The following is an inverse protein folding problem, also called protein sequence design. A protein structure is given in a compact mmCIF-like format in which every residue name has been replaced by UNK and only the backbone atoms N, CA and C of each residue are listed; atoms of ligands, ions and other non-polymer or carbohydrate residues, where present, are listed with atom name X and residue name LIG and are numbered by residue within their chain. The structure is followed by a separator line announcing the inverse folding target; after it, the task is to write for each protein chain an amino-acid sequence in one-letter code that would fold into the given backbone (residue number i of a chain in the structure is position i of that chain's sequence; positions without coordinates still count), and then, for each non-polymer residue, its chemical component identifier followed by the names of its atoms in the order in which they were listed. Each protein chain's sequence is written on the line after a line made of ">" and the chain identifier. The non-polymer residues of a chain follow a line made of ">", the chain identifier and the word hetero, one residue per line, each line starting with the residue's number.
data_IF_967891053350
#
_entry.id   IF_967891053350
#
_cell.length_a   1.000
_cell.length_b   1.000
_cell.length_c   1.000
_cell.angle_alpha   90.00
_cell.angle_beta   90.00
_cell.angle_gamma   90.00
#
_symmetry.space_group_name_H-M   'P 1'
#
loop_
_entity.id
_entity.type
_entity.pdbx_description
1 polymer ?
#
# COMPACT_ATOMS: atom_id res chain seq x y z
N UNK A 1 -17.71 24.02 28.50
CA UNK A 1 -15.84 23.73 28.96
C UNK A 1 -15.82 23.01 28.15
N UNK A 2 -16.15 21.48 28.29
CA UNK A 2 -15.77 20.10 28.19
C UNK A 2 -15.56 20.04 26.19
N UNK A 3 -17.19 20.71 25.81
CA UNK A 3 -17.27 20.48 24.31
C UNK A 3 -16.22 21.31 23.40
N UNK A 4 -16.19 22.34 23.75
CA UNK A 4 -15.23 23.27 23.27
C UNK A 4 -13.74 22.75 22.88
N UNK A 5 -13.40 22.37 24.23
CA UNK A 5 -12.11 21.73 24.15
C UNK A 5 -11.45 20.64 23.49
N UNK A 6 -13.07 19.52 23.40
CA UNK A 6 -12.56 18.42 22.59
C UNK A 6 -12.84 18.91 21.07
N UNK A 7 -13.34 20.03 21.08
CA UNK A 7 -13.37 20.51 19.08
C UNK A 7 -11.66 21.08 19.23
N UNK A 8 -11.17 21.96 19.93
CA UNK A 8 -10.19 22.65 20.12
C UNK A 8 -9.04 21.26 19.73
N UNK A 9 -9.10 20.66 20.69
CA UNK A 9 -8.18 19.33 20.51
C UNK A 9 -8.49 18.48 18.83
N UNK A 10 -9.54 18.32 18.77
CA UNK A 10 -9.61 17.59 17.66
C UNK A 10 -9.33 18.24 16.32
N UNK A 11 -9.26 19.65 16.18
CA UNK A 11 -8.62 20.97 15.65
C UNK A 11 -7.07 20.88 15.31
N UNK A 12 -6.30 21.23 16.33
CA UNK A 12 -5.11 20.74 16.67
C UNK A 12 -4.34 19.05 15.77
N UNK A 13 -5.13 18.44 16.27
CA UNK A 13 -4.67 17.07 16.12
C UNK A 13 -4.90 16.65 14.67
N UNK A 14 -6.09 17.82 13.86
CA UNK A 14 -6.34 17.74 12.60
C UNK A 14 -5.07 18.59 11.34
N UNK A 15 -4.71 19.79 12.28
CA UNK A 15 -3.82 20.16 11.68
C UNK A 15 -2.41 19.70 11.86
N UNK A 16 -2.32 18.91 12.63
CA UNK A 16 -0.73 18.03 12.69
C UNK A 16 -0.72 16.88 12.19
N UNK A 17 -2.83 16.21 11.47
CA UNK A 17 -2.51 15.37 10.77
C UNK A 17 -2.26 15.63 8.93
N UNK A 18 -3.00 17.20 8.96
CA UNK A 18 -2.99 17.90 7.70
C UNK A 18 -1.56 17.59 6.83
N UNK A 19 -0.47 18.22 7.42
CA UNK A 19 0.73 18.02 6.88
C UNK A 19 1.21 16.63 7.02
N UNK A 20 0.62 15.79 7.88
CA UNK A 20 0.58 14.36 7.34
C UNK A 20 0.56 13.85 6.19
N UNK A 21 -0.76 13.93 5.92
CA UNK A 21 -1.45 13.42 5.16
C UNK A 21 -0.76 13.05 4.00
N UNK A 22 -0.06 14.18 3.42
CA UNK A 22 0.62 14.38 1.98
C UNK A 22 1.91 13.19 2.13
N UNK A 23 2.45 12.84 3.82
CA UNK A 23 3.51 12.37 4.18
C UNK A 23 3.78 10.96 3.33
N UNK A 24 2.61 10.03 3.19
CA UNK A 24 2.17 8.30 2.67
C UNK A 24 2.72 8.70 0.96
N UNK A 25 2.42 10.12 0.30
CA UNK A 25 2.28 10.06 -0.87
C UNK A 25 3.66 10.22 -1.13
N UNK A 26 4.42 11.61 -0.39
CA UNK A 26 5.25 11.55 -0.48
C UNK A 26 6.65 10.54 0.04
N UNK A 27 6.85 9.60 0.66
CA UNK A 27 7.15 8.68 1.16
C UNK A 27 6.98 7.54 -0.29
N UNK A 28 6.26 7.37 -0.67
CA UNK A 28 5.81 6.60 -1.68
C UNK A 28 6.51 7.06 -3.41
N UNK A 29 6.90 8.36 -3.11
CA UNK A 29 7.68 8.88 -4.33
C UNK A 29 8.32 8.95 -4.08
N UNK A 30 9.04 9.18 -2.75
CA UNK A 30 10.83 9.19 -2.59
C UNK A 30 11.43 8.05 -2.96
N UNK A 31 10.64 6.77 -2.43
CA UNK A 31 10.81 5.34 -2.85
C UNK A 31 11.21 4.63 -4.49
N UNK A 32 9.95 5.36 -5.53
CA UNK A 32 9.91 4.82 -6.49
C UNK A 32 10.78 6.05 -7.26
N UNK A 33 10.93 7.14 -6.83
CA UNK A 33 12.41 8.08 -7.73
C UNK A 33 13.88 7.53 -7.19
N UNK A 34 13.91 6.76 -5.99
CA UNK A 34 14.94 6.17 -5.32
C UNK A 34 15.54 5.42 -6.11
N UNK A 35 14.40 4.30 -6.35
CA UNK A 35 15.06 2.84 -7.16
C UNK A 35 15.19 3.67 -8.11
N UNK A 36 14.46 3.95 -9.58
CA UNK A 36 14.63 3.81 -10.62
C UNK A 36 15.94 5.07 -10.81
N UNK A 37 16.58 6.07 -9.97
CA UNK A 37 17.91 7.11 -9.68
C UNK A 37 19.19 6.12 -9.44
N UNK A 38 18.90 4.76 -9.09
CA UNK A 38 19.60 4.18 -7.99
C UNK A 38 20.30 4.91 -6.44
N UNK A 39 19.95 5.69 -6.64
CA UNK A 39 20.04 6.22 -4.77
C UNK A 39 19.47 5.46 -3.74
N UNK A 40 18.19 4.18 -3.56
CA UNK A 40 17.90 3.97 -2.84
C UNK A 40 17.89 1.76 -3.37
N UNK A 41 18.68 0.70 -2.48
CA UNK A 41 18.50 0.02 -2.63
C UNK A 41 17.30 -0.96 -2.36
N UNK A 42 16.92 -2.12 -3.09
CA UNK A 42 16.05 -2.79 -2.98
C UNK A 42 14.99 -2.54 -1.63
N UNK A 43 15.99 -3.03 -0.39
CA UNK A 43 15.33 -3.15 1.14
C UNK A 43 15.26 -2.06 1.76
N UNK A 44 16.02 -0.75 1.04
CA UNK A 44 15.39 0.61 1.50
C UNK A 44 14.07 1.47 0.76
N UNK A 45 13.95 1.08 -0.23
CA UNK A 45 12.69 1.14 -0.95
C UNK A 45 11.57 0.68 -0.68
N UNK A 46 11.55 -0.82 -0.05
CA UNK A 46 10.96 -1.46 0.57
C UNK A 46 10.26 -1.54 1.97
N UNK A 47 11.47 -0.75 2.39
CA UNK A 47 11.11 -0.12 4.03
C UNK A 47 10.33 0.77 3.90
N UNK A 48 11.04 1.95 2.91
CA UNK A 48 10.10 3.33 2.85
C UNK A 48 8.54 3.16 2.64
N UNK A 49 8.31 1.97 1.13
CA UNK A 49 7.05 1.57 1.03
C UNK A 49 6.20 1.31 2.00
N UNK A 50 6.66 0.51 3.00
CA UNK A 50 5.95 -0.34 4.33
C UNK A 50 5.78 1.21 5.25
N UNK A 51 6.40 1.71 5.76
CA UNK A 51 6.09 2.91 6.24
C UNK A 51 5.08 4.24 5.77
N UNK A 52 5.30 4.17 4.40
CA UNK A 52 4.06 4.90 3.63
C UNK A 52 2.79 4.33 4.13
N UNK A 53 2.29 3.05 3.71
CA UNK A 53 1.12 2.16 4.21
C UNK A 53 1.06 2.33 5.43
N UNK A 54 2.10 2.17 6.31
CA UNK A 54 1.67 1.75 8.06
C UNK A 54 0.88 3.90 7.98
N UNK A 55 1.85 4.48 7.17
CA UNK A 55 1.37 5.79 8.03
C UNK A 55 -0.23 6.31 7.57
N UNK A 56 -0.12 6.04 5.92
CA UNK A 56 -2.03 6.35 5.42
C UNK A 56 -2.84 5.17 6.29
N UNK A 57 -2.32 3.99 6.84
CA UNK A 57 -3.70 3.18 7.56
C UNK A 57 -3.44 4.22 8.89
N UNK A 58 -2.72 4.71 9.73
CA UNK A 58 -2.91 5.29 10.22
C UNK A 58 -3.61 6.81 10.80
N UNK A 59 -3.67 7.10 9.53
CA UNK A 59 -4.56 8.62 9.35
C UNK A 59 -5.63 8.14 8.55
N UNK A 60 -6.04 6.58 8.42
CA UNK A 60 -6.90 6.49 8.09
C UNK A 60 -7.34 6.66 6.32
N UNK A 61 -6.05 7.03 5.19
CA UNK A 61 -6.51 7.57 4.41
C UNK A 61 -5.80 6.32 3.59
N UNK A 62 -7.23 5.65 3.26
CA UNK A 62 -7.33 4.18 2.20
C UNK A 62 -7.27 4.46 1.11
N UNK A 63 -6.72 5.12 0.12
CA UNK A 63 -6.31 5.72 -1.34
C UNK A 63 -4.79 5.70 -0.93
N UNK A 64 -4.31 6.11 -0.11
CA UNK A 64 -2.74 6.15 0.06
C UNK A 64 -2.29 5.59 0.32
N UNK A 65 -2.89 4.66 1.38
CA UNK A 65 -2.71 3.28 1.37
C UNK A 65 -2.29 2.43 0.44
N UNK A 66 -3.85 2.24 -0.48
CA UNK A 66 -3.82 1.37 -1.66
C UNK A 66 -2.67 1.26 -2.79
N UNK A 67 -2.68 2.99 -2.81
CA UNK A 67 -1.48 3.26 -3.84
C UNK A 67 -0.12 2.72 -3.61
N UNK A 68 0.34 2.98 -2.05
CA UNK A 68 1.72 2.38 -1.38
C UNK A 68 1.55 1.30 -1.43
N UNK A 69 0.62 0.49 -1.35
CA UNK A 69 0.44 -1.16 -1.75
C UNK A 69 0.92 -1.41 -3.12
N UNK A 70 0.13 -0.68 -4.03
CA UNK A 70 0.36 -1.32 -5.54
C UNK A 70 2.09 -0.86 -6.28
N UNK A 71 2.68 0.33 -5.32
CA UNK A 71 4.01 0.45 -5.31
C UNK A 71 4.76 -0.66 -5.06
N UNK A 72 4.95 -0.96 -3.80
CA UNK A 72 5.10 -2.10 -3.00
C UNK A 72 5.04 -3.57 -3.59
N UNK A 73 3.77 -4.07 -4.02
CA UNK A 73 3.54 -4.72 -4.77
C UNK A 73 4.63 -5.41 -6.06
N UNK A 74 4.67 -4.39 -7.15
CA UNK A 74 5.31 -4.29 -8.13
C UNK A 74 6.52 -4.57 -7.63
N UNK A 75 7.42 -3.61 -6.44
CA UNK A 75 8.86 -3.84 -6.00
C UNK A 75 9.10 -5.53 -5.87
N UNK A 76 8.06 -5.74 -4.67
CA UNK A 76 7.87 -7.50 -4.84
C UNK A 76 7.94 -8.40 -5.54
N UNK A 77 7.09 -8.31 -6.41
CA UNK A 77 7.16 -9.25 -7.90
C UNK A 77 8.39 -9.00 -8.50
N UNK A 78 9.05 -7.97 -8.49
CA UNK A 78 10.33 -8.09 -9.53
C UNK A 78 11.52 -8.82 -8.47
N UNK A 79 11.09 -9.18 -7.46
CA UNK A 79 11.95 -9.83 -6.62
C UNK A 79 11.07 -11.49 -6.16
N UNK A 80 10.38 -11.51 -6.89
CA UNK A 80 10.13 -12.72 -7.55
C UNK A 80 9.14 -13.51 -6.01
N UNK A 81 8.00 -12.44 -5.26
CA UNK A 81 7.88 -12.31 -4.17
C UNK A 81 6.34 -11.88 -4.38
N UNK A 82 5.77 -12.96 -5.12
CA UNK A 82 4.24 -12.12 -6.26
C UNK A 82 3.02 -12.34 -4.93
N UNK A 83 3.30 -13.43 -4.04
CA UNK A 83 2.63 -14.36 -3.31
C UNK A 83 2.26 -13.12 -2.12
N UNK A 84 3.26 -12.61 -1.91
CA UNK A 84 3.19 -11.59 -0.50
C UNK A 84 2.79 -10.10 -1.20
N UNK A 85 3.02 -9.97 -2.49
CA UNK A 85 2.73 -8.46 -3.55
C UNK A 85 1.08 -8.89 -3.52
N UNK A 86 0.28 -9.68 -3.69
CA UNK A 86 -0.67 -10.07 -3.76
C UNK A 86 -1.61 -10.47 -2.65
N UNK A 87 -1.07 -11.06 -1.69
CA UNK A 87 -1.44 -10.49 0.15
C UNK A 87 -1.71 -9.47 1.10
N UNK A 88 -0.73 -8.42 0.61
CA UNK A 88 -0.79 -6.73 0.74
C UNK A 88 -1.80 -6.09 0.01
N UNK A 89 -1.63 -6.07 -1.05
CA UNK A 89 -2.84 -5.28 -2.30
C UNK A 89 -4.34 -5.68 -1.71
N UNK A 90 -4.40 -6.98 -1.99
CA UNK A 90 -5.90 -7.68 -1.29
C UNK A 90 -6.20 -7.51 -0.57
N UNK A 91 -5.71 -7.37 0.51
CA UNK A 91 -6.02 -7.14 2.11
C UNK A 91 -6.37 -5.19 2.24
N UNK A 92 -5.78 -4.67 1.23
CA UNK A 92 -6.17 -2.91 1.52
C UNK A 92 -7.76 -3.05 0.60
N UNK A 93 -7.25 -3.30 -0.77
CA UNK A 93 -8.70 -3.62 -2.15
C UNK A 93 -9.65 -4.06 -1.16
N UNK A 94 -9.85 -4.96 -0.18
CA UNK A 94 -11.46 -5.91 0.38
C UNK A 94 -11.77 -4.96 1.23
N UNK A 95 -10.78 -3.78 1.53
CA UNK A 95 -11.50 -2.81 2.91
C UNK A 95 -12.14 -1.28 2.37
N UNK A 96 -12.00 -1.40 0.21
CA UNK A 96 -13.07 -0.26 0.17
C UNK A 96 -14.60 -1.15 0.09
N UNK A 97 -15.64 0.17 0.34
CA UNK A 97 -16.68 -0.72 -0.01
C UNK A 97 -17.06 0.05 -0.95
N UNK A 98 -16.71 1.07 -1.78
CA UNK A 98 -17.04 2.39 -2.73
C UNK A 98 -16.06 2.43 -3.86
N UNK A 99 -16.19 3.18 -5.06
CA UNK A 99 -15.18 4.06 -5.09
C UNK A 99 -14.71 2.86 -6.47
N UNK A 100 -14.93 2.28 -6.53
CA UNK A 100 -14.33 0.72 -7.76
C UNK A 100 -14.21 0.77 -9.15
N UNK A 101 -14.84 1.94 -9.09
CA UNK A 101 -14.77 2.73 -10.93
C UNK A 101 -13.68 3.93 -10.96
N UNK A 102 -12.94 4.20 -9.21
CA UNK A 102 -11.82 5.39 -9.44
C UNK A 102 -10.37 4.20 -10.56
N UNK A 103 -9.96 5.01 -10.95
CA UNK A 103 -8.21 4.74 -11.71
C UNK A 103 -7.68 3.95 -10.99
N UNK A 104 -7.53 4.29 -9.78
CA UNK A 104 -6.31 3.13 -8.66
C UNK A 104 -7.34 1.95 -8.53
N UNK A 105 -8.54 2.24 -8.05
CA UNK A 105 -9.01 0.82 -7.56
C UNK A 105 -9.27 -0.65 -9.03
N UNK A 106 -9.57 0.36 -9.67
CA UNK A 106 -9.18 -0.41 -11.52
C UNK A 106 -8.11 -1.21 -11.79
N UNK A 107 -6.85 -0.12 -11.57
CA UNK A 107 -5.61 -0.91 -11.56
C UNK A 107 -5.07 -1.61 -10.37
N UNK A 108 -5.71 -1.48 -9.16
CA UNK A 108 -5.34 -2.25 -7.89
C UNK A 108 -6.47 -4.16 -8.25
N UNK A 109 -7.53 -3.57 -8.62
CA UNK A 109 -7.75 -4.97 -8.95
C UNK A 109 -7.02 -6.22 -10.50
N UNK A 110 -6.56 -5.13 -11.24
CA UNK A 110 -5.62 -5.76 -12.36
C UNK A 110 -4.68 -6.37 -11.95
N UNK A 111 -3.72 -5.63 -11.00
CA UNK A 111 -2.65 -5.94 -10.87
C UNK A 111 -3.00 -7.21 -9.28
N UNK A 112 -4.12 -7.13 -8.70
CA UNK A 112 -4.54 -8.41 -7.50
C UNK A 112 -4.72 -9.75 -8.69
N UNK A 113 -5.37 -9.44 -9.74
CA UNK A 113 -5.34 -10.88 -10.67
C UNK A 113 -4.15 -11.17 -11.18
N UNK A 114 -3.23 -10.29 -11.85
CA UNK A 114 -2.05 -10.75 -12.00
C UNK A 114 -0.79 -11.36 -10.99
N UNK A 115 -1.07 -10.98 -9.79
CA UNK A 115 -0.50 -11.20 -8.74
C UNK A 115 -0.45 -12.75 -8.13
N UNK A 116 -2.44 -13.29 -8.63
CA UNK A 116 -2.61 -14.13 -7.68
C UNK A 116 -1.99 -15.26 -7.86
N UNK A 117 -1.42 -16.12 -6.58
CA UNK A 117 -0.93 -17.06 -6.73
C UNK A 117 -1.72 -18.62 -7.97
N UNK A 118 -1.12 -19.00 -8.78
CA UNK A 118 -1.20 -19.98 -9.62
C UNK A 118 -1.15 -21.09 -8.88
N UNK A 119 -2.43 -21.51 -8.31
CA UNK A 119 -2.29 -23.20 -7.53
C UNK A 119 -1.67 -24.06 -9.04
N UNK A 120 -0.28 -24.49 -8.98
CA UNK A 120 -0.26 -25.59 -9.92
C UNK A 120 1.09 -26.41 -9.02
N UNK A 121 0.35 -27.92 -9.06
CA UNK A 121 1.50 -29.26 -9.22
C UNK A 121 1.30 -29.76 -7.64
N UNK A 122 0.15 -30.05 -7.03
CA UNK A 122 0.43 -31.51 -6.14
C UNK A 122 -0.42 -32.44 -7.63
N UNK A 123 0.07 -32.96 -8.55
CA UNK A 123 -0.55 -33.87 -9.26
C UNK A 123 0.32 -34.25 -10.02
N UNK A 124 1.60 -34.74 -9.26
CA UNK A 124 2.38 -35.84 -10.16
C UNK A 124 3.66 -36.30 -9.11
N UNK A 125 3.18 -37.19 -8.00
CA UNK A 125 3.94 -37.89 -7.50
C UNK A 125 2.98 -39.19 -6.47
N UNK A 126 2.44 -40.01 -7.75
CA UNK A 126 2.07 -41.49 -7.63
C UNK A 126 2.49 -42.43 -8.73
N UNK A 127 4.12 -42.48 -9.11
CA UNK A 127 4.30 -44.10 -9.71
C UNK A 127 5.77 -43.97 -9.22
N UNK A 128 6.47 -44.80 -8.40
CA UNK A 128 6.91 -45.89 -8.98
C UNK A 128 6.69 -46.61 -6.91
#
# INVERSE_FOLDING_TARGET
>A
MEAEAMITAALEQAEARDESFDMPELLRTHAQIGIVSGRLDIKSAEATLRHSMALANSQGALSLELRSAMALGALLTNQERAEEAYAILAKVYDRFTEGHETRDLRTAKQLIEAWRPTARASEYRTSD
#
